data_IF_371978213054
#
_entry.id   IF_371978213054
#
_cell.length_a   1.000
_cell.length_b   1.000
_cell.length_c   1.000
_cell.angle_alpha   90.00
_cell.angle_beta   90.00
_cell.angle_gamma   90.00
#
_symmetry.space_group_name_H-M   'P 1'
#
loop_
_entity.id
_entity.type
_entity.pdbx_description
1 polymer ?
#
# COMPACT_ATOMS: atom_id res chain seq x y z
N UNK A 1 22.15 2.30 -43.86
CA UNK A 1 22.77 3.66 -43.33
C UNK A 1 22.26 5.08 -43.74
N UNK A 2 21.99 5.84 -43.77
CA UNK A 2 20.92 7.47 -44.16
C UNK A 2 22.32 7.61 -44.95
N UNK A 3 21.44 8.13 -45.91
CA UNK A 3 22.42 8.52 -47.49
C UNK A 3 22.38 10.38 -47.13
N UNK A 4 23.48 10.56 -47.28
CA UNK A 4 23.78 12.30 -46.89
C UNK A 4 23.94 12.96 -48.21
N UNK A 5 23.16 14.05 -49.22
CA UNK A 5 22.46 13.95 -50.40
C UNK A 5 23.28 15.52 -50.72
N UNK A 6 23.40 16.03 -49.97
CA UNK A 6 23.95 17.37 -49.82
C UNK A 6 25.08 17.95 -48.94
N UNK A 7 25.71 18.89 -48.88
CA UNK A 7 26.81 19.59 -47.84
C UNK A 7 25.52 20.10 -46.80
N UNK A 8 25.68 19.81 -45.81
CA UNK A 8 25.22 20.07 -44.53
C UNK A 8 25.60 19.80 -42.89
N UNK A 9 24.88 20.13 -42.14
CA UNK A 9 25.17 19.94 -40.91
C UNK A 9 23.98 18.88 -40.23
N UNK A 10 24.26 17.40 -40.34
CA UNK A 10 22.94 16.77 -39.59
C UNK A 10 22.85 16.29 -38.69
N UNK A 11 22.46 16.23 -37.59
CA UNK A 11 21.41 15.89 -36.50
C UNK A 11 20.73 14.93 -36.58
N UNK A 12 21.41 13.76 -36.02
CA UNK A 12 20.56 12.16 -35.83
C UNK A 12 20.50 12.54 -34.38
N UNK A 13 19.06 11.77 -33.80
CA UNK A 13 18.88 11.18 -32.86
C UNK A 13 19.34 9.76 -32.93
N UNK A 14 20.35 9.51 -32.13
CA UNK A 14 20.81 8.15 -31.71
C UNK A 14 20.81 7.34 -30.08
N UNK A 15 19.08 6.80 -29.95
CA UNK A 15 19.01 6.65 -28.75
C UNK A 15 19.75 5.75 -28.05
N UNK A 16 19.98 6.01 -26.64
CA UNK A 16 21.28 5.32 -26.03
C UNK A 16 20.76 4.03 -25.94
N UNK A 17 22.38 3.56 -25.91
CA UNK A 17 22.31 1.95 -25.94
C UNK A 17 21.85 1.35 -24.40
N UNK A 18 21.75 1.85 -23.44
CA UNK A 18 21.43 2.11 -22.19
C UNK A 18 20.61 3.15 -21.08
N UNK A 19 19.68 2.73 -20.61
CA UNK A 19 18.58 3.39 -20.05
C UNK A 19 19.38 3.97 -18.67
N UNK A 20 19.89 5.51 -18.65
CA UNK A 20 20.18 5.54 -16.95
C UNK A 20 19.27 4.80 -15.76
N UNK A 21 19.96 4.27 -14.86
CA UNK A 21 19.22 3.73 -13.75
C UNK A 21 17.80 5.07 -12.88
N UNK A 22 17.03 4.52 -12.94
CA UNK A 22 16.02 5.43 -12.35
C UNK A 22 15.78 4.70 -10.78
N UNK A 23 16.09 5.45 -9.53
CA UNK A 23 15.77 4.91 -8.09
C UNK A 23 14.44 4.02 -8.62
N UNK A 24 13.97 3.01 -7.67
CA UNK A 24 12.95 2.22 -7.21
C UNK A 24 11.90 3.07 -6.33
N UNK A 25 10.44 2.84 -6.43
CA UNK A 25 9.92 3.08 -5.28
C UNK A 25 10.67 2.53 -3.97
N UNK A 26 10.24 3.24 -2.83
CA UNK A 26 11.10 2.81 -1.37
C UNK A 26 9.94 2.61 -0.39
N UNK A 27 8.54 3.68 -0.79
CA UNK A 27 7.27 3.43 0.31
C UNK A 27 6.04 2.87 0.03
N UNK A 28 6.16 1.58 -0.77
CA UNK A 28 4.66 1.06 -0.69
C UNK A 28 5.08 -0.02 0.48
N UNK A 29 4.10 0.02 1.34
CA UNK A 29 3.73 -0.98 2.20
C UNK A 29 2.89 -2.08 1.96
N UNK A 30 3.30 -3.22 2.35
CA UNK A 30 1.62 -4.41 2.61
C UNK A 30 1.70 -4.80 3.87
N UNK A 31 0.04 -4.60 3.66
CA UNK A 31 -0.26 -4.72 5.32
C UNK A 31 -0.88 -5.95 5.44
N UNK A 32 -1.32 -6.57 6.31
CA UNK A 32 -2.05 -8.01 6.52
C UNK A 32 -2.80 -7.80 7.41
N UNK A 33 -4.12 -7.56 7.73
CA UNK A 33 -4.66 -7.54 9.05
C UNK A 33 -6.41 -8.10 8.47
N UNK A 34 -7.03 -8.40 9.98
CA UNK A 34 -8.16 -8.91 9.99
C UNK A 34 -9.59 -7.71 9.55
N UNK A 35 -10.30 -8.09 8.78
CA UNK A 35 -11.36 -7.56 8.28
C UNK A 35 -12.69 -8.38 8.14
N UNK A 36 -13.91 -9.20 9.16
CA UNK A 36 -14.53 -10.00 9.46
C UNK A 36 -15.49 -10.04 8.08
N UNK A 37 -16.05 -11.02 7.60
CA UNK A 37 -17.13 -11.29 6.47
C UNK A 37 -18.02 -10.32 6.70
N UNK A 38 -18.94 -9.93 7.72
CA UNK A 38 -19.93 -9.57 8.08
C UNK A 38 -20.13 -7.70 8.50
N UNK A 39 -18.23 -7.28 7.57
CA UNK A 39 -18.44 -5.95 8.13
C UNK A 39 -19.40 -5.21 7.11
N UNK A 40 -19.74 -4.29 7.73
CA UNK A 40 -20.61 -3.04 7.01
C UNK A 40 -19.66 -2.38 5.91
N UNK A 41 -20.28 -2.61 4.33
CA UNK A 41 -19.25 -1.80 3.37
C UNK A 41 -20.33 -0.80 2.97
N UNK A 42 -19.68 0.21 2.71
CA UNK A 42 -20.24 1.34 2.15
C UNK A 42 -21.14 2.00 1.03
N UNK A 43 -22.30 2.21 1.08
CA UNK A 43 -23.30 2.22 -0.13
C UNK A 43 -22.29 2.79 -1.53
N UNK A 44 -22.04 2.04 -2.61
CA UNK A 44 -21.89 2.47 -3.60
C UNK A 44 -22.69 3.56 -4.77
N UNK A 45 -21.70 4.16 -4.47
CA UNK A 45 -22.97 6.07 -5.04
C UNK A 45 -23.39 5.80 -6.16
N UNK A 46 -24.87 6.50 -6.06
CA UNK A 46 -25.81 6.62 -6.93
C UNK A 46 -26.24 4.99 -7.36
N UNK A 47 -25.86 3.79 -6.84
CA UNK A 47 -26.75 2.17 -7.19
C UNK A 47 -27.62 1.91 -6.15
N UNK A 48 -28.65 1.47 -5.90
CA UNK A 48 -30.24 1.33 -4.79
C UNK A 48 -30.31 -0.12 -5.82
N UNK A 49 -31.07 -1.27 -4.77
CA UNK A 49 -32.20 -2.16 -4.82
C UNK A 49 -33.18 -1.81 -6.26
N UNK A 50 -33.56 -2.53 -6.84
CA UNK A 50 -34.71 -2.33 -7.88
C UNK A 50 -34.93 -3.67 -7.66
N UNK A 51 -36.08 -3.92 -7.21
CA UNK A 51 -37.35 -4.80 -7.53
C UNK A 51 -37.53 -4.90 -8.84
N UNK A 52 -37.68 -6.23 -9.95
CA UNK A 52 -38.50 -5.85 -10.33
C UNK A 52 -39.70 -5.98 -9.68
N UNK A 53 -41.28 -5.31 -9.44
CA UNK A 53 -42.34 -6.34 -8.79
C UNK A 53 -42.37 -7.53 -8.83
N UNK A 54 -42.04 -8.54 -8.14
CA UNK A 54 -42.66 -9.59 -7.57
C UNK A 54 -44.01 -9.87 -7.93
N UNK A 55 -44.56 -8.65 -8.18
CA UNK A 55 -45.90 -8.46 -8.63
C UNK A 55 -47.01 -9.12 -9.60
N UNK A 56 -45.91 -9.78 -10.67
CA UNK A 56 -46.15 -10.14 -11.67
C UNK A 56 -45.55 -12.00 -11.52
N UNK A 57 -46.76 -12.68 -11.57
CA UNK A 57 -47.07 -14.08 -11.96
C UNK A 57 -47.25 -14.49 -13.24
N UNK A 58 -46.18 -15.51 -13.73
CA UNK A 58 -46.71 -15.97 -15.03
C UNK A 58 -48.30 -16.72 -15.06
N UNK A 59 -49.04 -16.03 -16.04
CA UNK A 59 -50.59 -16.93 -16.36
C UNK A 59 -50.20 -18.36 -16.87
N UNK A 60 -51.17 -19.27 -17.32
CA UNK A 60 -50.99 -20.37 -18.15
C UNK A 60 -50.15 -20.79 -18.94
N UNK A 61 -50.35 -19.18 -19.40
CA UNK A 61 -49.74 -19.11 -21.16
C UNK A 61 -48.02 -18.36 -21.13
N UNK A 62 -47.51 -18.02 -19.72
CA UNK A 62 -46.34 -17.16 -19.84
C UNK A 62 -46.17 -15.61 -19.69
N UNK A 63 -47.16 -15.60 -19.35
CA UNK A 63 -47.81 -13.70 -19.86
C UNK A 63 -48.06 -13.34 -18.25
N UNK A 64 -46.75 -12.19 -18.13
CA UNK A 64 -47.23 -11.48 -17.06
C UNK A 64 -48.20 -10.83 -16.46
N UNK A 65 -48.93 -10.90 -14.63
CA UNK A 65 -49.72 -10.55 -14.52
C UNK A 65 -49.44 -10.09 -13.22
N UNK A 66 -50.02 -8.84 -12.46
CA UNK A 66 -49.94 -8.36 -11.35
C UNK A 66 -50.72 -9.26 -10.05
N UNK A 67 -50.19 -8.78 -8.75
CA UNK A 67 -50.77 -9.12 -7.63
C UNK A 67 -51.71 -8.49 -6.96
N UNK A 68 -53.10 -8.66 -6.34
CA UNK A 68 -54.06 -7.45 -5.90
C UNK A 68 -53.75 -7.29 -4.95
N UNK A 69 -52.83 -6.75 -4.24
CA UNK A 69 -52.85 -6.43 -3.06
C UNK A 69 -52.24 -5.10 -2.34
N UNK A 70 -51.35 -4.90 -3.07
CA UNK A 70 -51.09 -3.01 -2.66
C UNK A 70 -50.38 -2.24 -3.70
N UNK A 71 -51.70 -0.83 -3.95
CA UNK A 71 -51.38 0.00 -5.25
C UNK A 71 -49.82 0.44 -5.00
N UNK A 72 -48.42 0.39 -5.86
CA UNK A 72 -47.43 0.98 -5.46
C UNK A 72 -47.13 2.47 -5.94
N UNK A 73 -46.94 3.16 -4.75
CA UNK A 73 -46.30 4.89 -5.15
C UNK A 73 -45.15 4.93 -5.81
N UNK A 74 -45.65 4.94 -7.00
CA UNK A 74 -44.54 5.45 -8.10
C UNK A 74 -43.61 6.59 -7.11
N UNK A 75 -42.02 6.42 -7.64
CA UNK A 75 -41.31 7.44 -7.19
C UNK A 75 -40.48 7.15 -8.02
N UNK A 76 -40.64 8.00 -9.34
CA UNK A 76 -39.86 8.46 -10.46
C UNK A 76 -38.44 9.12 -10.40
N UNK A 77 -37.41 8.64 -11.04
CA UNK A 77 -36.10 9.12 -11.08
C UNK A 77 -35.55 8.40 -12.40
N UNK A 78 -35.24 9.06 -13.56
CA UNK A 78 -34.32 8.74 -14.58
C UNK A 78 -33.26 8.16 -15.06
N UNK A 79 -33.30 6.83 -15.17
CA UNK A 79 -32.25 6.48 -15.85
C UNK A 79 -32.69 5.65 -17.04
N UNK A 80 -31.97 5.67 -18.11
CA UNK A 80 -32.71 5.21 -19.55
C UNK A 80 -32.24 3.70 -20.29
N UNK A 81 -32.89 2.69 -20.47
CA UNK A 81 -32.44 1.45 -20.84
C UNK A 81 -33.59 1.00 -22.02
N UNK A 82 -33.26 0.45 -22.92
CA UNK A 82 -33.95 -0.09 -24.22
C UNK A 82 -34.51 -1.66 -24.17
N UNK A 83 -35.67 -1.87 -24.12
CA UNK A 83 -36.11 -3.21 -24.47
C UNK A 83 -36.03 -3.71 -25.25
N UNK A 84 -35.28 -5.17 -25.58
CA UNK A 84 -35.19 -5.48 -26.65
C UNK A 84 -35.73 -7.01 -26.48
N UNK A 85 -36.23 -7.66 -27.67
CA UNK A 85 -36.84 -8.82 -27.80
C UNK A 85 -35.72 -10.26 -27.51
N UNK A 86 -35.82 -11.09 -27.39
CA UNK A 86 -35.20 -12.46 -27.30
C UNK A 86 -34.30 -12.45 -28.53
N UNK A 87 -34.30 -12.19 -29.76
CA UNK A 87 -33.30 -11.68 -30.89
C UNK A 87 -32.48 -10.18 -31.10
N UNK A 88 -32.76 -9.60 -29.83
CA UNK A 88 -31.74 -8.23 -29.34
C UNK A 88 -32.53 -7.11 -30.50
N UNK A 89 -33.60 -7.17 -30.88
CA UNK A 89 -34.38 -6.21 -31.65
C UNK A 89 -35.41 -5.08 -30.50
N UNK A 90 -35.40 -4.19 -31.12
CA UNK A 90 -36.84 -3.39 -30.24
C UNK A 90 -38.35 -3.82 -29.82
N UNK A 91 -38.70 -4.01 -29.16
CA UNK A 91 -40.22 -4.33 -29.55
C UNK A 91 -41.46 -3.47 -30.23
N UNK A 92 -41.95 -4.30 -30.49
CA UNK A 92 -43.06 -3.07 -31.54
C UNK A 92 -44.11 -3.88 -31.20
N UNK A 93 -45.74 -3.46 -31.98
CA UNK A 93 -47.21 -4.47 -32.15
C UNK A 93 -47.50 -3.84 -33.06
N UNK A 94 -48.24 -4.66 -33.62
CA UNK A 94 -48.84 -4.31 -34.71
C UNK A 94 -50.17 -3.60 -34.51
N UNK A 95 -50.55 -2.97 -35.53
CA UNK A 95 -52.38 -2.33 -35.36
C UNK A 95 -52.96 -3.33 -36.22
N UNK A 96 -54.58 -2.97 -36.18
CA UNK A 96 -55.66 -3.40 -36.45
C UNK A 96 -55.53 -3.56 -38.44
N UNK A 97 -54.68 -3.12 -38.59
CA UNK A 97 -54.44 -2.74 -40.25
C UNK A 97 -53.03 -3.49 -40.71
N UNK A 98 -52.37 -4.31 -39.58
CA UNK A 98 -51.11 -4.85 -39.43
C UNK A 98 -50.00 -4.17 -39.75
N UNK A 99 -50.01 -2.61 -39.34
CA UNK A 99 -48.57 -1.95 -39.36
C UNK A 99 -47.67 -2.10 -37.85
N UNK A 100 -46.28 -1.96 -37.90
CA UNK A 100 -45.71 -2.42 -36.60
C UNK A 100 -45.72 -0.89 -36.48
N UNK A 101 -46.39 -0.27 -34.96
CA UNK A 101 -46.16 0.70 -34.22
C UNK A 101 -45.66 1.23 -33.04
N UNK A 102 -45.07 1.56 -32.55
CA UNK A 102 -44.34 2.08 -31.06
C UNK A 102 -45.68 2.31 -30.25
N UNK A 103 -46.03 2.22 -29.29
CA UNK A 103 -46.61 2.87 -28.65
C UNK A 103 -46.35 3.78 -27.78
N UNK A 104 -46.59 5.22 -28.20
CA UNK A 104 -45.35 6.06 -27.48
C UNK A 104 -46.39 7.11 -26.45
N UNK A 105 -45.80 7.73 -25.38
CA UNK A 105 -46.07 8.84 -24.26
C UNK A 105 -45.98 9.83 -25.53
N UNK A 106 -46.73 11.45 -24.37
CA UNK A 106 -47.36 12.32 -25.10
C UNK A 106 -45.78 13.56 -25.52
N UNK A 107 -44.52 12.64 -25.31
CA UNK A 107 -43.20 13.21 -25.64
C UNK A 107 -42.46 12.27 -26.72
N UNK A 108 -43.10 11.16 -26.82
CA UNK A 108 -42.68 10.28 -27.65
C UNK A 108 -41.84 9.13 -27.88
N UNK A 109 -42.16 8.32 -26.46
CA UNK A 109 -41.07 7.44 -25.54
C UNK A 109 -42.26 5.94 -25.76
N UNK A 110 -41.62 5.01 -25.61
CA UNK A 110 -41.68 3.35 -25.51
C UNK A 110 -43.01 3.56 -24.15
N UNK A 111 -44.08 2.81 -24.30
CA UNK A 111 -45.14 3.21 -23.15
C UNK A 111 -45.74 1.33 -23.03
N UNK A 112 -45.69 1.22 -21.83
CA UNK A 112 -46.61 -0.48 -21.56
C UNK A 112 -47.90 -0.03 -20.86
N UNK A 113 -48.95 -0.63 -21.67
CA UNK A 113 -50.54 -0.74 -20.78
C UNK A 113 -50.22 -1.73 -20.22
N UNK A 114 -50.73 -2.24 -18.62
CA UNK A 114 -50.93 -3.60 -18.22
C UNK A 114 -52.52 -3.25 -17.43
N UNK A 115 -52.93 -4.31 -17.65
CA UNK A 115 -54.74 -4.31 -17.16
C UNK A 115 -54.88 -5.39 -16.41
N UNK A 116 -55.42 -4.74 -15.05
CA UNK A 116 -55.78 -5.70 -14.16
C UNK A 116 -57.20 -6.94 -14.67
N UNK A 117 -57.70 -7.75 -14.15
CA UNK A 117 -59.07 -8.34 -14.54
C UNK A 117 -60.33 -7.98 -14.58
N UNK A 118 -60.16 -6.65 -13.60
CA UNK A 118 -61.54 -5.58 -13.76
C UNK A 118 -61.24 -4.48 -14.89
N UNK A 119 -60.48 -5.13 -15.70
CA UNK A 119 -60.13 -4.37 -16.68
C UNK A 119 -59.86 -2.27 -16.55
N UNK A 120 -59.50 -2.20 -15.36
CA UNK A 120 -58.42 -0.97 -14.91
C UNK A 120 -56.85 -0.88 -15.33
N UNK A 121 -56.81 0.02 -16.62
CA UNK A 121 -55.44 0.27 -16.91
C UNK A 121 -54.45 1.03 -15.85
N UNK A 122 -53.54 0.52 -16.06
CA UNK A 122 -52.25 1.03 -14.90
C UNK A 122 -51.20 1.24 -16.34
N UNK A 123 -50.73 2.83 -16.86
CA UNK A 123 -49.88 2.89 -17.41
C UNK A 123 -47.89 2.89 -16.38
N UNK A 124 -47.43 1.59 -16.86
CA UNK A 124 -45.80 1.77 -16.98
C UNK A 124 -45.01 2.68 -17.81
N UNK A 125 -44.81 3.99 -17.51
CA UNK A 125 -43.74 4.29 -18.39
C UNK A 125 -42.21 3.83 -18.23
N UNK A 126 -41.35 3.93 -19.45
CA UNK A 126 -40.48 3.53 -19.87
C UNK A 126 -39.53 4.37 -18.73
N UNK A 127 -38.70 3.31 -17.84
CA UNK A 127 -37.81 3.88 -16.31
C UNK A 127 -38.83 3.82 -15.39
N UNK A 128 -39.66 3.17 -15.30
CA UNK A 128 -40.05 3.05 -13.69
C UNK A 128 -39.92 1.77 -12.99
N UNK A 129 -38.68 1.75 -12.37
CA UNK A 129 -38.25 1.23 -11.12
C UNK A 129 -39.02 0.84 -9.62
N UNK A 130 -39.07 -0.22 -9.06
CA UNK A 130 -39.55 0.21 -7.90
C UNK A 130 -37.84 0.07 -7.07
N UNK A 131 -37.54 1.16 -5.78
CA UNK A 131 -36.64 1.51 -5.07
C UNK A 131 -37.38 0.11 -4.07
N UNK A 132 -36.41 -0.58 -3.67
CA UNK A 132 -36.67 -1.07 -2.20
C UNK A 132 -36.59 -0.12 -1.45
N UNK A 133 -37.74 -0.09 -0.41
CA UNK A 133 -37.34 1.10 0.63
C UNK A 133 -37.09 0.10 1.60
N UNK A 134 -36.17 0.70 3.19
CA UNK A 134 -36.00 0.30 4.43
C UNK A 134 -37.67 0.65 5.10
N UNK A 135 -37.98 0.58 6.45
CA UNK A 135 -38.96 0.85 7.17
C UNK A 135 -39.42 2.52 7.59
N UNK A 136 -38.26 3.09 7.38
CA UNK A 136 -38.54 4.46 7.24
C UNK A 136 -38.73 4.82 5.74
N UNK A 137 -38.74 4.54 4.73
CA UNK A 137 -39.18 4.98 3.51
C UNK A 137 -38.05 5.79 2.27
N UNK A 138 -37.21 5.40 2.70
CA UNK A 138 -35.47 5.62 2.51
C UNK A 138 -35.11 4.48 1.32
N UNK A 139 -34.74 4.83 -0.01
CA UNK A 139 -34.33 3.92 -0.68
C UNK A 139 -33.19 2.75 -0.39
N UNK A 140 -33.05 1.88 -0.09
CA UNK A 140 -32.00 0.70 0.16
C UNK A 140 -31.03 0.73 -0.69
N UNK A 141 -29.77 1.38 -0.49
CA UNK A 141 -28.76 1.43 -1.44
C UNK A 141 -27.98 0.19 -1.54
N UNK A 142 -27.54 -0.14 -2.87
CA UNK A 142 -26.06 -1.46 -3.00
C UNK A 142 -24.92 -1.48 -2.43
N UNK A 143 -24.57 -1.92 -1.44
CA UNK A 143 -23.23 -2.00 -1.03
C UNK A 143 -22.33 -2.27 -1.65
N UNK A 144 -20.91 -1.51 -1.35
CA UNK A 144 -19.67 -2.54 -1.98
C UNK A 144 -19.31 -4.00 -1.54
N UNK A 145 -19.17 -4.90 -2.40
CA UNK A 145 -18.81 -6.46 -1.83
C UNK A 145 -17.28 -5.74 -1.04
N UNK A 146 -16.94 -6.73 -0.13
CA UNK A 146 -15.86 -7.07 0.74
C UNK A 146 -15.46 -7.68 -0.35
N UNK A 147 -14.00 -7.07 0.22
CA UNK A 147 -12.65 -7.64 -0.79
C UNK A 147 -12.82 -9.19 -0.27
N UNK A 148 -12.17 -10.17 -1.30
CA UNK A 148 -11.78 -11.69 -1.04
C UNK A 148 -10.73 -12.17 0.36
N UNK A 149 -10.83 -12.45 0.89
CA UNK A 149 -9.63 -12.82 2.35
C UNK A 149 -8.39 -13.62 1.22
N UNK A 150 -7.40 -13.31 1.58
CA UNK A 150 -6.11 -13.88 1.29
C UNK A 150 -5.55 -13.53 -0.35
N UNK A 151 -6.28 -12.69 -0.82
CA UNK A 151 -5.39 -11.95 -1.85
C UNK A 151 -4.71 -10.40 -1.84
N UNK A 152 -3.45 -9.61 -1.61
CA UNK A 152 -3.37 -8.47 -2.03
C UNK A 152 -3.94 -7.48 -2.70
N UNK A 153 -4.35 -6.68 -2.34
CA UNK A 153 -5.28 -5.85 -2.71
C UNK A 153 -4.22 -4.34 -3.05
N UNK A 154 -4.27 -3.57 -4.05
CA UNK A 154 -3.63 -2.48 -4.47
C UNK A 154 -4.26 -1.77 -4.01
N UNK A 155 -4.23 -0.64 -2.65
CA UNK A 155 -5.27 0.83 -2.32
C UNK A 155 -4.17 1.73 -2.51
N UNK A 156 -4.46 2.97 -3.06
CA UNK A 156 -3.97 4.04 -3.45
C UNK A 156 -4.79 5.34 -2.85
N UNK A 157 -5.81 5.45 -2.00
CA UNK A 157 -6.25 5.95 -0.84
C UNK A 157 -7.01 5.55 -0.04
N UNK A 158 -7.81 6.11 1.18
CA UNK A 158 -8.46 5.70 2.07
C UNK A 158 -9.75 5.74 1.58
N UNK A 159 -10.06 6.67 0.94
CA UNK A 159 -10.92 6.44 0.06
C UNK A 159 -11.51 4.78 -0.71
N UNK A 160 -10.65 4.27 -1.71
CA UNK A 160 -10.41 3.56 -2.04
C UNK A 160 -10.16 2.05 -1.46
N UNK A 161 -9.56 2.16 -0.10
CA UNK A 161 -9.36 1.22 1.15
C UNK A 161 -11.31 1.22 1.48
N UNK A 162 -12.17 2.36 1.93
CA UNK A 162 -13.50 1.79 2.43
C UNK A 162 -13.96 0.94 1.26
N UNK A 163 -14.20 1.26 -0.02
CA UNK A 163 -15.06 0.89 -0.81
C UNK A 163 -13.96 -0.85 -1.30
N UNK A 164 -13.37 -1.45 -0.22
CA UNK A 164 -13.01 -2.89 -0.41
C UNK A 164 -13.17 -3.33 1.02
N UNK A 165 -12.52 -2.71 1.98
CA UNK A 165 -12.40 -3.36 3.48
C UNK A 165 -13.62 -2.28 4.17
N UNK A 166 -14.02 -1.56 4.00
CA UNK A 166 -15.51 -1.59 4.73
C UNK A 166 -15.05 0.38 5.32
N UNK A 167 -15.21 0.94 6.41
CA UNK A 167 -14.85 2.37 7.10
C UNK A 167 -14.73 1.78 8.28
N UNK A 168 -14.22 2.98 9.20
CA UNK A 168 -14.12 2.63 10.51
C UNK A 168 -14.85 1.82 11.59
N UNK A 169 -14.81 0.41 11.86
CA UNK A 169 -15.76 -0.60 12.54
C UNK A 169 -15.07 -1.32 13.47
N UNK A 170 -15.70 -2.38 14.27
CA UNK A 170 -15.07 -3.33 15.55
C UNK A 170 -14.05 -4.20 14.51
N UNK A 171 -14.66 -4.75 13.55
CA UNK A 171 -14.68 -6.11 13.12
C UNK A 171 -13.20 -5.98 11.67
N UNK A 172 -12.39 -4.74 11.66
CA UNK A 172 -11.61 -4.30 10.83
C UNK A 172 -10.32 -3.10 11.71
N UNK A 173 -10.70 -2.50 13.00
CA UNK A 173 -10.60 -1.72 13.43
C UNK A 173 -8.78 -1.35 13.60
N UNK A 174 -8.26 -2.35 14.02
CA UNK A 174 -6.96 -2.40 13.77
C UNK A 174 -5.99 -2.43 12.25
N UNK A 175 -6.71 -2.89 11.47
CA UNK A 175 -6.24 -2.53 9.81
C UNK A 175 -6.42 -1.04 9.57
N UNK A 176 -7.67 -0.87 9.36
CA UNK A 176 -8.60 0.54 9.35
C UNK A 176 -7.21 1.81 9.90
N UNK A 177 -7.27 1.70 11.38
CA UNK A 177 -6.49 2.27 11.49
C UNK A 177 -5.34 2.75 11.22
N UNK A 178 -4.33 1.90 10.79
CA UNK A 178 -3.33 1.69 10.84
C UNK A 178 -3.02 2.43 9.04
N UNK A 179 -4.53 1.17 7.88
CA UNK A 179 -4.04 1.77 6.88
C UNK A 179 -4.42 3.30 6.25
N UNK A 180 -5.67 3.81 7.28
CA UNK A 180 -5.60 5.16 7.39
C UNK A 180 -4.32 6.39 7.68
N UNK A 181 -3.36 5.60 9.28
CA UNK A 181 -2.54 6.36 9.87
C UNK A 181 -1.14 6.29 8.23
N UNK A 182 -1.12 5.45 7.43
CA UNK A 182 -0.33 5.04 6.64
C UNK A 182 -0.29 6.68 5.76
N UNK A 183 -1.62 6.54 5.05
CA UNK A 183 -1.91 7.79 4.16
C UNK A 183 -2.16 9.04 4.80
N UNK A 184 -2.43 9.18 5.89
CA UNK A 184 -2.41 10.81 7.04
C UNK A 184 -1.48 10.80 7.27
N UNK A 185 0.17 10.32 6.84
CA UNK A 185 1.53 10.51 7.43
C UNK A 185 2.33 10.51 6.51
N UNK A 186 1.51 10.22 5.24
CA UNK A 186 2.48 10.65 3.26
C UNK A 186 2.34 9.49 2.71
N UNK A 187 1.96 8.22 3.32
CA UNK A 187 1.81 7.18 2.15
C UNK A 187 0.99 7.46 1.21
N UNK A 188 1.51 6.84 0.15
CA UNK A 188 0.75 7.09 -1.15
C UNK A 188 0.09 5.87 -2.29
N UNK A 189 0.69 4.60 -1.67
CA UNK A 189 0.16 3.37 -2.33
C UNK A 189 0.53 2.54 -1.07
N UNK A 190 -0.30 0.94 -1.04
CA UNK A 190 -0.20 0.09 -0.17
C UNK A 190 -1.11 -1.14 -0.79
N UNK A 191 -0.11 -2.38 -0.45
CA UNK A 191 -1.35 -3.56 -0.81
C UNK A 191 -1.53 -3.54 0.72
N UNK A 192 -3.12 -3.86 0.80
CA UNK A 192 -3.60 -4.67 1.86
C UNK A 192 -3.81 -6.28 1.42
N UNK A 193 -3.60 -6.94 2.36
CA UNK A 193 -4.31 -8.33 2.35
C UNK A 193 -5.12 -8.43 3.57
N UNK A 194 -6.93 -9.13 2.77
CA UNK A 194 -7.40 -9.15 3.93
C UNK A 194 -7.06 -10.85 4.65
N UNK A 195 -7.39 -10.95 5.84
CA UNK A 195 -8.18 -12.02 6.34
C UNK A 195 -8.85 -12.26 7.38
N UNK A 196 -10.18 -13.28 7.33
CA UNK A 196 -11.11 -13.43 7.86
C UNK A 196 -11.62 -13.36 9.40
N UNK A 197 -10.36 -13.89 10.11
CA UNK A 197 -10.58 -14.53 11.65
C UNK A 197 -8.73 -13.58 11.81
N UNK A 198 -9.27 -13.56 12.95
CA UNK A 198 -7.80 -13.00 14.37
C UNK A 198 -6.86 -14.22 13.76
N UNK A 199 -6.87 -15.32 14.20
CA UNK A 199 -6.69 -16.47 14.86
C UNK A 199 -5.54 -16.88 12.58
N UNK A 200 -6.23 -16.41 12.08
CA UNK A 200 -4.91 -16.59 10.69
C UNK A 200 -3.98 -15.63 11.19
N UNK A 201 -3.92 -14.56 11.71
CA UNK A 201 -2.74 -14.28 12.08
C UNK A 201 -1.62 -14.03 13.12
N UNK A 202 -2.60 -15.32 14.18
CA UNK A 202 -1.51 -16.00 14.81
C UNK A 202 -0.20 -16.89 14.13
N UNK A 203 -0.27 -17.37 13.04
CA UNK A 203 0.78 -16.99 12.31
C UNK A 203 0.64 -16.87 10.66
N UNK A 204 1.50 -15.24 10.37
CA UNK A 204 1.05 -14.92 9.16
C UNK A 204 1.64 -15.62 8.20
N UNK A 205 2.15 -16.61 7.95
CA UNK A 205 3.39 -16.86 6.84
C UNK A 205 2.90 -17.49 5.60
N UNK A 206 1.67 -18.20 6.14
CA UNK A 206 0.95 -17.77 4.57
C UNK A 206 0.57 -17.07 3.90
N UNK A 207 0.02 -15.84 4.52
CA UNK A 207 -0.49 -14.48 4.12
C UNK A 207 1.21 -13.66 3.79
N UNK A 208 2.19 -14.01 4.20
CA UNK A 208 3.36 -13.23 3.58
C UNK A 208 4.00 -14.04 2.21
N UNK A 209 3.96 -15.18 2.05
CA UNK A 209 4.25 -15.58 1.12
C UNK A 209 3.23 -14.97 -0.10
N UNK A 210 2.05 -14.58 0.18
CA UNK A 210 1.70 -14.15 -0.91
C UNK A 210 2.11 -12.71 -1.41
N UNK A 211 3.04 -12.52 -0.68
CA UNK A 211 3.69 -11.13 -1.17
C UNK A 211 4.68 -10.81 -1.97
N UNK A 212 5.45 -12.30 -1.86
CA UNK A 212 6.50 -12.74 -2.59
C UNK A 212 6.05 -12.17 -4.12
N UNK A 213 5.14 -12.46 -4.63
CA UNK A 213 4.73 -12.11 -6.31
C UNK A 213 4.77 -10.77 -6.32
N UNK A 214 4.35 -9.76 -4.90
CA UNK A 214 4.60 -8.01 -5.44
C UNK A 214 5.69 -7.95 -4.89
N UNK A 215 6.41 -7.57 -6.02
CA UNK A 215 7.73 -7.07 -6.47
C UNK A 215 8.04 -5.84 -5.66
N UNK A 216 6.79 -4.67 -5.86
CA UNK A 216 6.67 -3.32 -5.66
C UNK A 216 6.88 -3.09 -4.02
N UNK A 217 6.31 -4.30 -3.19
CA UNK A 217 6.30 -3.65 -1.81
C UNK A 217 7.69 -3.55 -1.24
N UNK A 218 8.09 -2.61 -0.36
CA UNK A 218 9.01 -2.55 0.08
C UNK A 218 9.19 -2.22 1.79
N UNK A 219 7.90 -2.04 2.31
CA UNK A 219 7.40 -2.04 3.81
C UNK A 219 6.38 -3.37 3.94
N UNK A 220 7.00 -4.05 5.37
CA UNK A 220 5.97 -4.73 5.49
C UNK A 220 5.44 -4.66 6.69
N UNK A 221 4.17 -4.31 7.24
CA UNK A 221 3.34 -4.86 8.42
C UNK A 221 2.04 -5.49 8.72
N UNK A 222 2.47 -5.83 9.81
CA UNK A 222 1.28 -6.90 10.38
C UNK A 222 0.10 -6.08 11.61
N UNK A 223 -0.56 -5.10 12.05
CA UNK A 223 -0.43 -3.92 12.65
C UNK A 223 -1.46 -4.79 13.43
N UNK A 224 -0.41 -4.75 15.09
CA UNK A 224 -0.84 -5.37 16.19
C UNK A 224 0.15 -6.75 16.73
N UNK A 225 0.68 -7.33 15.40
CA UNK A 225 1.45 -8.38 15.73
C UNK A 225 2.54 -7.94 16.34
N UNK A 226 2.64 -8.79 17.75
CA UNK A 226 3.53 -8.50 18.90
C UNK A 226 3.68 -9.85 19.62
N UNK A 227 3.08 -11.24 19.08
CA UNK A 227 3.86 -12.52 19.57
C UNK A 227 5.27 -12.60 18.13
N UNK A 228 5.89 -14.09 19.50
CA UNK A 228 7.41 -14.20 18.60
C UNK A 228 7.33 -14.99 17.35
N UNK A 229 5.91 -16.06 16.94
CA UNK A 229 5.74 -16.46 15.59
C UNK A 229 5.35 -15.56 15.02
N UNK A 230 4.66 -14.17 15.61
CA UNK A 230 4.24 -13.22 14.22
C UNK A 230 5.47 -12.44 14.03
N UNK A 231 6.06 -12.19 14.93
CA UNK A 231 7.63 -11.21 14.17
C UNK A 231 8.42 -11.89 13.63
N UNK A 232 9.18 -13.13 13.96
CA UNK A 232 9.55 -14.20 13.40
C UNK A 232 9.43 -14.48 11.86
N UNK A 233 7.92 -14.59 11.63
CA UNK A 233 7.47 -15.00 10.53
C UNK A 233 7.72 -13.39 9.03
N UNK A 234 7.20 -12.28 9.91
CA UNK A 234 7.65 -10.95 8.86
C UNK A 234 9.06 -10.79 9.33
N UNK A 235 9.58 -10.99 10.17
CA UNK A 235 11.57 -10.96 9.45
C UNK A 235 11.77 -11.78 9.06
N UNK A 236 11.28 -13.23 9.21
CA UNK A 236 12.01 -14.14 7.94
C UNK A 236 11.74 -13.58 6.20
N UNK A 237 10.00 -13.54 6.32
CA UNK A 237 9.94 -12.91 4.68
C UNK A 237 10.67 -11.84 4.68
N UNK A 238 10.95 -10.51 5.17
CA UNK A 238 11.75 -9.51 4.83
C UNK A 238 13.37 -9.62 4.88
N UNK A 239 13.82 -10.93 5.23
CA UNK A 239 14.66 -11.32 5.14
C UNK A 239 14.86 -12.02 3.90
N UNK A 240 14.08 -12.90 3.90
CA UNK A 240 14.02 -14.06 2.26
C UNK A 240 14.15 -12.66 1.31
N UNK A 241 13.02 -12.14 1.11
CA UNK A 241 13.14 -11.18 -0.17
C UNK A 241 14.15 -9.96 0.04
N UNK A 242 14.93 -9.20 0.94
CA UNK A 242 15.89 -8.93 1.10
C UNK A 242 16.06 -6.87 0.24
N UNK A 243 14.53 -7.09 -0.53
CA UNK A 243 14.36 -5.53 -0.72
C UNK A 243 13.45 -4.40 0.26
N UNK A 244 12.92 -5.39 0.99
CA UNK A 244 11.70 -4.99 2.17
C UNK A 244 12.53 -4.60 3.38
N UNK A 245 11.29 -3.95 4.49
CA UNK A 245 11.64 -3.94 5.96
C UNK A 245 10.45 -3.99 6.44
N UNK A 246 10.27 -4.60 7.77
CA UNK A 246 9.65 -5.23 8.32
C UNK A 246 9.34 -3.75 9.50
N UNK A 247 8.50 -3.37 9.89
CA UNK A 247 7.53 -2.53 10.64
C UNK A 247 7.50 -3.24 11.94
N UNK A 248 7.49 -3.82 12.88
CA UNK A 248 6.90 -4.89 14.47
C UNK A 248 6.29 -3.31 15.26
N UNK A 249 5.64 -4.06 15.78
CA UNK A 249 4.78 -3.15 17.34
C UNK A 249 4.93 -3.86 17.95
N UNK A 250 5.98 -3.14 19.53
CA UNK A 250 5.85 -3.78 20.70
C UNK A 250 4.96 -3.61 21.50
N UNK A 251 5.28 -4.89 22.05
CA UNK A 251 3.97 -4.64 23.11
C UNK A 251 3.50 -4.11 23.89
N UNK A 252 2.11 -3.49 23.85
CA UNK A 252 1.66 -2.46 24.37
C UNK A 252 1.26 -2.64 26.28
N UNK A 253 1.21 -3.91 26.08
CA UNK A 253 1.19 -4.58 27.97
C UNK A 253 1.92 -4.52 28.53
N UNK A 254 3.28 -3.97 27.66
CA UNK A 254 4.76 -4.74 28.92
C UNK A 254 4.95 -3.37 29.26
N UNK A 255 5.66 -3.21 30.46
CA UNK A 255 6.41 -2.10 30.95
C UNK A 255 7.73 -1.81 30.19
N UNK A 256 8.41 -0.88 30.44
CA UNK A 256 9.53 0.13 29.94
C UNK A 256 10.60 -0.85 30.19
N UNK A 257 10.66 -1.39 31.39
CA UNK A 257 11.67 -2.63 31.75
C UNK A 257 11.71 -4.05 31.53
N UNK A 258 11.00 -3.92 30.32
CA UNK A 258 10.93 -5.50 30.38
C UNK A 258 10.89 -5.53 28.43
N UNK A 259 12.42 -5.52 28.45
CA UNK A 259 12.94 -5.75 26.66
C UNK A 259 11.99 -7.04 26.23
N UNK A 260 12.25 -7.98 26.83
CA UNK A 260 12.10 -9.32 25.85
C UNK A 260 10.46 -9.44 25.92
N UNK A 261 9.79 -8.96 26.79
CA UNK A 261 8.33 -8.76 26.77
C UNK A 261 7.50 -7.49 25.76
N UNK A 262 8.79 -6.53 25.67
CA UNK A 262 7.89 -5.99 24.72
C UNK A 262 8.72 -6.04 22.99
N UNK A 263 9.49 -6.59 23.05
CA UNK A 263 10.15 -7.63 21.79
C UNK A 263 10.62 -8.98 22.11
N UNK A 264 9.51 -9.61 21.92
CA UNK A 264 10.06 -11.54 21.96
C UNK A 264 10.95 -11.55 21.23
N UNK A 265 11.41 -11.45 20.22
CA UNK A 265 12.25 -11.84 18.94
C UNK A 265 13.63 -11.55 19.24
N UNK A 266 14.67 -11.81 19.54
CA UNK A 266 16.16 -11.69 19.82
C UNK A 266 16.81 -10.87 18.39
N UNK A 267 17.79 -9.95 18.70
CA UNK A 267 18.37 -9.45 17.51
C UNK A 267 19.24 -10.52 16.55
N UNK A 268 19.70 -10.27 14.97
CA UNK A 268 20.33 -11.10 14.92
C UNK A 268 20.50 -10.18 13.13
N UNK A 269 21.09 -11.09 12.29
CA UNK A 269 21.37 -10.88 10.83
C UNK A 269 19.99 -10.76 10.44
N UNK A 270 19.44 -11.97 10.50
CA UNK A 270 17.59 -11.56 9.80
C UNK A 270 17.34 -10.68 10.27
N UNK A 271 16.72 -10.25 11.60
CA UNK A 271 16.19 -8.90 12.37
C UNK A 271 17.26 -7.65 11.99
N UNK A 272 18.28 -7.51 11.07
CA UNK A 272 18.41 -6.61 10.38
C UNK A 272 17.85 -5.56 9.52
N UNK A 273 16.64 -6.81 8.71
CA UNK A 273 15.58 -6.37 7.47
C UNK A 273 14.51 -5.25 8.82
N UNK A 274 14.36 -5.66 10.08
CA UNK A 274 13.13 -5.43 10.98
C UNK A 274 13.78 -3.88 12.21
N UNK A 275 11.90 -3.25 12.09
CA UNK A 275 12.41 -2.03 12.97
C UNK A 275 11.21 -2.69 13.76
N UNK A 276 11.67 -2.46 15.31
CA UNK A 276 10.36 -2.71 16.03
C UNK A 276 9.81 -1.25 17.23
N UNK A 277 8.63 -0.68 17.42
CA UNK A 277 8.30 0.43 17.59
C UNK A 277 7.32 0.13 18.98
N UNK A 278 7.61 1.20 19.81
CA UNK A 278 7.46 1.09 21.18
C UNK A 278 7.23 2.59 21.73
N UNK A 279 6.01 2.81 22.78
CA UNK A 279 4.44 2.26 23.36
C UNK A 279 3.63 2.75 21.54
N UNK A 280 2.25 1.89 21.61
CA UNK A 280 1.56 2.32 20.57
C UNK A 280 0.81 3.74 20.77
N UNK A 281 -0.12 4.06 20.06
CA UNK A 281 0.22 5.54 20.11
C UNK A 281 -1.45 5.69 20.25
N UNK A 282 -2.07 7.15 20.82
CA UNK A 282 -3.69 6.82 20.86
C UNK A 282 -4.15 7.92 19.54
N UNK A 283 -4.88 7.65 18.95
CA UNK A 283 -5.78 8.23 17.83
C UNK A 283 -7.16 8.55 18.42
N UNK A 284 -7.57 9.48 17.67
CA UNK A 284 -9.24 9.66 18.33
C UNK A 284 -9.78 8.32 16.82
N UNK A 285 -11.23 7.92 17.81
CA UNK A 285 -11.72 6.56 16.98
C UNK A 285 -13.11 7.06 16.62
N UNK A 286 -13.21 7.40 15.50
CA UNK A 286 -14.33 7.83 14.85
C UNK A 286 -15.98 6.96 15.13
N UNK A 287 -15.59 5.57 15.98
CA UNK A 287 -16.83 4.68 16.20
C UNK A 287 -16.91 5.11 17.46
N UNK A 288 -16.36 4.79 18.52
CA UNK A 288 -16.52 5.26 19.84
C UNK A 288 -16.47 6.70 20.32
N UNK A 289 -16.03 7.79 19.19
CA UNK A 289 -16.04 9.17 19.41
C UNK A 289 -15.20 9.31 20.30
N UNK A 290 -14.12 8.55 20.75
CA UNK A 290 -13.30 8.50 21.89
C UNK A 290 -11.83 8.24 21.04
N UNK A 291 -10.49 8.88 21.86
CA UNK A 291 -9.17 8.35 22.09
C UNK A 291 -9.62 7.09 22.04
N UNK A 292 -8.64 6.84 21.26
CA UNK A 292 -8.09 4.73 21.11
C UNK A 292 -6.77 4.26 21.15
N UNK A 293 -6.24 3.59 21.75
CA UNK A 293 -5.09 3.37 21.40
C UNK A 293 -4.55 2.03 20.21
N UNK A 294 -4.25 2.48 19.19
CA UNK A 294 -3.92 1.82 17.98
C UNK A 294 -2.21 1.08 18.03
N UNK A 295 -1.70 0.01 17.08
CA UNK A 295 -0.55 -0.40 17.02
C UNK A 295 -0.16 1.16 16.01
N UNK A 296 1.36 1.32 16.00
CA UNK A 296 2.14 2.65 15.53
C UNK A 296 2.39 2.19 13.80
N UNK A 297 2.79 0.80 13.33
CA UNK A 297 3.31 0.03 12.75
C UNK A 297 2.21 0.84 11.27
N UNK A 298 1.60 1.19 11.23
CA UNK A 298 1.07 1.92 9.93
C UNK A 298 1.33 3.63 9.73
N UNK A 299 0.97 3.97 11.18
CA UNK A 299 1.51 5.85 10.59
C UNK A 299 2.91 5.50 10.74
N UNK A 300 4.08 4.52 11.09
CA UNK A 300 5.26 4.95 10.75
C UNK A 300 5.66 4.10 9.48
N UNK A 301 5.62 3.44 8.81
CA UNK A 301 5.14 2.93 7.23
C UNK A 301 4.55 4.35 6.63
N UNK A 302 3.69 5.44 7.13
CA UNK A 302 3.21 6.85 6.33
C UNK A 302 4.43 7.54 6.75
N UNK A 303 5.25 7.44 7.67
CA UNK A 303 6.27 8.05 7.96
C UNK A 303 7.43 8.03 7.41
N UNK A 304 8.02 6.74 6.89
CA UNK A 304 8.79 6.31 6.08
C UNK A 304 9.12 7.33 4.62
N UNK A 305 7.50 6.89 4.23
CA UNK A 305 6.74 7.66 3.46
C UNK A 305 7.57 9.49 2.93
N UNK A 306 6.71 9.79 3.73
CA UNK A 306 6.84 11.26 3.76
C UNK A 306 8.44 11.63 3.95
N UNK A 307 9.03 10.95 4.76
CA UNK A 307 10.53 10.72 5.06
C UNK A 307 11.23 11.10 3.89
N UNK A 308 10.98 9.78 2.69
CA UNK A 308 11.69 9.78 2.03
C UNK A 308 11.33 9.96 0.45
N UNK A 309 9.90 10.95 0.98
CA UNK A 309 10.07 11.83 -0.57
C UNK A 309 10.01 13.59 -0.05
N UNK A 310 10.11 13.73 1.04
CA UNK A 310 10.85 14.89 1.47
C UNK A 310 12.55 15.21 1.27
N UNK A 311 13.03 14.14 2.00
CA UNK A 311 14.34 13.88 2.61
C UNK A 311 15.51 12.88 1.81
N UNK A 312 14.67 12.18 1.00
CA UNK A 312 15.44 10.62 0.56
C UNK A 312 15.80 9.81 1.95
N UNK A 313 15.87 8.39 1.14
CA UNK A 313 15.62 7.15 2.34
C UNK A 313 16.99 7.14 3.06
N UNK A 314 18.03 7.51 2.79
CA UNK A 314 19.30 7.59 3.10
C UNK A 314 18.78 8.40 4.28
N UNK A 315 18.02 9.47 4.97
CA UNK A 315 17.87 10.20 5.69
C UNK A 315 16.75 9.10 7.30
N UNK A 316 17.34 9.53 8.08
CA UNK A 316 17.16 8.19 9.23
C UNK A 316 15.50 8.83 9.90
N UNK A 317 14.25 8.06 9.50
CA UNK A 317 12.80 8.84 10.04
C UNK A 317 12.64 8.71 11.03
N UNK A 318 13.72 9.72 12.12
CA UNK A 318 13.54 10.04 13.67
C UNK A 318 13.23 11.55 13.82
N UNK A 319 13.03 11.74 14.69
CA UNK A 319 12.40 12.69 15.30
C UNK A 319 11.45 13.70 14.05
N UNK A 320 10.81 12.79 13.22
CA UNK A 320 9.53 12.83 12.43
C UNK A 320 8.48 12.86 13.49
N UNK A 321 7.27 13.93 13.39
CA UNK A 321 6.06 13.88 13.62
C UNK A 321 4.81 13.07 13.78
N UNK A 322 4.49 12.54 14.01
CA UNK A 322 3.13 11.06 14.14
C UNK A 322 1.78 12.34 14.05
N UNK A 323 1.29 12.37 12.65
CA UNK A 323 0.64 13.27 12.57
C UNK A 323 -0.74 12.45 13.02
N UNK A 324 -1.38 13.34 13.37
CA UNK A 324 -3.29 12.65 14.02
C UNK A 324 -2.89 11.64 15.46
N UNK A 325 -1.90 11.39 15.74
CA UNK A 325 -1.99 10.86 17.36
C UNK A 325 -1.98 11.86 18.28
N UNK A 326 -2.82 11.97 19.18
CA UNK A 326 -3.05 12.43 20.66
C UNK A 326 -1.90 12.46 21.59
N UNK A 327 -1.87 11.10 21.85
CA UNK A 327 -0.97 11.00 22.47
C UNK A 327 -0.07 9.56 22.25
N UNK A 328 0.60 9.26 23.24
CA UNK A 328 1.15 7.73 23.38
C UNK A 328 0.65 7.01 24.73
N UNK A 329 0.66 5.72 24.03
CA UNK A 329 -0.41 4.89 25.46
C UNK A 329 0.54 4.92 26.65
N UNK A 330 2.24 4.94 26.75
CA UNK A 330 2.85 5.20 27.77
C UNK A 330 4.03 6.33 27.34
N UNK A 331 3.98 7.11 28.65
CA UNK A 331 5.36 7.67 28.72
C UNK A 331 6.58 7.42 28.82
N UNK A 332 7.41 7.47 27.78
CA UNK A 332 8.74 6.73 28.34
C UNK A 332 9.57 8.27 28.92
N UNK A 333 10.63 7.83 29.96
CA UNK A 333 11.43 8.71 30.30
C UNK A 333 12.76 8.53 29.49
N UNK A 334 13.82 9.33 29.34
CA UNK A 334 15.02 8.98 28.87
C UNK A 334 15.99 8.24 29.59
N UNK A 335 15.57 7.88 30.78
CA UNK A 335 16.47 6.71 31.75
C UNK A 335 15.58 5.44 31.24
N UNK A 336 14.54 5.13 30.71
CA UNK A 336 13.79 4.17 30.43
C UNK A 336 14.11 3.82 29.25
N UNK A 337 14.31 4.91 28.11
CA UNK A 337 14.76 4.77 26.70
C UNK A 337 16.56 3.92 26.52
N UNK A 338 16.92 4.80 27.59
CA UNK A 338 18.40 4.24 28.03
C UNK A 338 18.74 2.75 27.57
N UNK A 339 17.76 2.24 28.36
CA UNK A 339 17.82 1.31 28.70
C UNK A 339 16.87 -0.12 27.33
N UNK A 340 16.10 1.24 26.22
CA UNK A 340 15.25 0.31 25.28
C UNK A 340 16.00 0.34 23.98
N UNK A 341 16.54 1.29 23.75
CA UNK A 341 17.26 1.64 22.62
C UNK A 341 18.73 1.16 21.97
N UNK A 342 19.77 0.26 22.91
CA UNK A 342 20.97 -0.75 22.99
C UNK A 342 19.63 -2.23 22.28
N UNK A 343 18.21 -2.22 22.65
CA UNK A 343 18.12 -3.51 22.53
C UNK A 343 17.56 -3.24 21.06
N UNK A 344 17.53 -2.18 20.21
CA UNK A 344 16.35 -1.84 18.90
C UNK A 344 15.44 -1.72 18.79
N UNK A 345 14.83 -1.11 20.30
CA UNK A 345 13.38 -0.77 20.17
C UNK A 345 13.33 0.82 20.14
N UNK A 346 12.68 1.35 18.91
CA UNK A 346 12.53 2.45 18.86
C UNK A 346 11.40 3.05 19.32
N UNK A 347 11.39 4.18 20.35
CA UNK A 347 10.22 4.80 21.21
C UNK A 347 9.66 5.70 20.27
N UNK A 348 8.04 5.76 20.63
CA UNK A 348 7.71 7.02 20.32
C UNK A 348 7.23 8.18 21.65
N UNK A 349 8.07 9.39 21.43
CA UNK A 349 7.76 10.33 22.54
C UNK A 349 6.99 11.25 22.68
N UNK A 350 5.84 11.97 23.51
CA UNK A 350 5.47 13.28 23.30
C UNK A 350 6.58 14.15 24.16
N UNK A 351 6.88 15.17 23.42
CA UNK A 351 7.45 16.57 23.39
C UNK A 351 6.65 17.64 23.72
N UNK A 352 6.25 17.97 24.74
CA UNK A 352 5.00 19.40 24.84
C UNK A 352 4.05 19.25 24.25
N UNK A 353 3.62 17.81 24.19
CA UNK A 353 2.61 17.83 23.42
C UNK A 353 2.33 17.27 22.06
N UNK A 354 3.34 17.32 21.42
CA UNK A 354 4.35 16.78 19.79
C UNK A 354 3.94 15.25 20.30
N UNK A 355 3.61 14.56 19.80
CA UNK A 355 4.08 13.26 19.30
C UNK A 355 5.25 12.95 18.10
N UNK A 356 6.29 12.32 18.95
CA UNK A 356 7.25 12.12 17.77
C UNK A 356 8.30 10.74 17.70
N UNK A 357 8.36 10.26 16.70
CA UNK A 357 8.99 8.96 16.84
C UNK A 357 10.71 9.53 17.42
N UNK A 358 11.22 8.68 17.40
CA UNK A 358 12.27 9.57 18.64
C UNK A 358 13.28 8.09 19.06
N UNK A 359 13.99 7.35 17.45
CA UNK A 359 14.65 6.46 17.31
C UNK A 359 14.17 5.71 15.79
N UNK A 360 15.57 5.07 15.38
CA UNK A 360 15.52 4.33 14.37
C UNK A 360 16.81 3.69 13.76
N UNK A 361 17.03 2.64 14.84
CA UNK A 361 16.96 1.56 14.62
C UNK A 361 16.48 0.42 14.31
N UNK A 362 17.18 -0.23 13.62
CA UNK A 362 16.73 -2.03 13.06
C UNK A 362 17.01 -2.91 14.58
N UNK A 363 16.88 -4.02 14.20
CA UNK A 363 17.16 -5.10 15.20
C UNK A 363 18.17 -6.18 14.76
N UNK A 364 19.20 -5.39 13.97
CA UNK A 364 20.36 -5.90 13.99
C UNK A 364 21.42 -6.37 14.89
N UNK A 365 21.93 -7.50 14.80
CA UNK A 365 22.68 -7.59 16.19
C UNK A 365 24.10 -6.81 15.93
N UNK A 366 25.02 -6.97 16.87
CA UNK A 366 26.23 -6.26 16.92
C UNK A 366 27.50 -7.08 15.62
N UNK A 367 27.39 -7.82 15.43
CA UNK A 367 27.92 -8.50 14.09
C UNK A 367 27.53 -7.85 12.91
N UNK A 368 26.53 -7.29 13.00
CA UNK A 368 25.68 -6.50 11.49
C UNK A 368 25.70 -5.19 12.23
N UNK A 369 26.74 -4.50 12.57
CA UNK A 369 26.25 -3.57 12.83
C UNK A 369 26.30 -2.14 12.11
N UNK A 370 26.81 -2.77 10.59
CA UNK A 370 26.34 -1.82 9.68
C UNK A 370 24.85 -1.45 9.21
N UNK A 371 24.12 -2.46 9.27
CA UNK A 371 22.77 -2.29 9.18
C UNK A 371 22.20 -1.73 10.73
N UNK A 372 22.74 -1.21 11.77
CA UNK A 372 22.32 -0.64 13.01
C UNK A 372 20.61 0.14 12.82
N UNK A 373 21.05 1.08 11.69
CA UNK A 373 19.89 2.03 11.56
C UNK A 373 18.93 1.51 10.21
N UNK A 374 17.83 1.68 10.42
CA UNK A 374 16.77 1.81 9.39
C UNK A 374 16.99 2.15 7.83
N UNK A 375 17.74 4.25 7.97
CA UNK A 375 18.39 4.51 6.88
C UNK A 375 18.81 4.05 5.94
N UNK A 376 20.07 3.38 6.38
CA UNK A 376 20.99 2.88 6.07
C UNK A 376 21.05 1.08 5.64
N UNK A 377 19.65 0.43 6.19
CA UNK A 377 19.04 -0.74 5.52
C UNK A 377 18.40 -0.61 4.49
N UNK A 378 17.51 0.28 4.64
CA UNK A 378 16.72 0.51 3.78
C UNK A 378 17.14 1.61 2.31
N UNK A 379 18.10 2.59 2.14
CA UNK A 379 18.74 2.88 1.65
C UNK A 379 19.79 1.36 0.88
N UNK A 380 20.85 0.83 1.58
CA UNK A 380 21.18 -0.27 0.66
C UNK A 380 20.00 -1.05 -0.24
N UNK A 381 18.95 -1.63 0.60
CA UNK A 381 18.25 -2.07 -0.44
C UNK A 381 17.80 -1.43 -1.40
N UNK A 382 17.11 0.00 -1.64
CA UNK A 382 16.98 0.72 -3.17
C UNK A 382 17.84 0.58 -3.88
N UNK A 383 19.36 0.86 -3.34
CA UNK A 383 20.61 0.56 -4.18
C UNK A 383 20.53 -0.43 -5.04
N UNK A 384 20.15 -1.75 -4.03
CA UNK A 384 20.60 -3.07 -4.63
C UNK A 384 19.34 -3.12 -5.95
N UNK A 385 18.48 -2.79 -5.31
CA UNK A 385 16.72 -3.05 -6.18
C UNK A 385 17.36 -1.97 -7.64
N UNK A 386 17.02 -0.58 -7.31
CA UNK A 386 17.67 0.40 -8.53
C UNK A 386 18.99 -0.51 -9.04
N UNK A 387 20.04 -1.56 -9.08
CA UNK A 387 20.62 -1.62 -9.89
C UNK A 387 20.35 -2.61 -10.26
N UNK A 388 19.80 -3.72 -9.61
CA UNK A 388 19.25 -5.26 -10.58
C UNK A 388 18.34 -4.84 -11.38
N UNK A 389 17.26 -4.02 -11.28
CA UNK A 389 16.18 -3.27 -12.83
C UNK A 389 16.92 -2.58 -13.45
N UNK A 390 18.22 -1.56 -13.25
CA UNK A 390 18.94 -0.81 -13.77
C UNK A 390 19.64 -1.78 -15.01
N UNK A 391 19.98 -2.72 -14.44
CA UNK A 391 21.28 -3.46 -15.14
C UNK A 391 20.58 -5.06 -15.49
N UNK A 392 19.14 -5.32 -15.99
CA UNK A 392 18.85 -6.17 -16.64
C UNK A 392 19.15 -6.21 -18.32
N UNK A 393 19.36 -5.22 -19.05
CA UNK A 393 20.03 -5.02 -19.89
C UNK A 393 21.35 -6.11 -20.23
N UNK A 394 21.89 -6.38 -19.15
CA UNK A 394 23.17 -7.37 -18.80
C UNK A 394 22.86 -8.75 -19.37
N UNK A 395 21.79 -9.43 -19.19
CA UNK A 395 21.28 -10.90 -19.16
C UNK A 395 21.26 -10.91 -21.27
N UNK A 396 22.19 -12.35 -20.86
CA UNK A 396 22.46 -12.54 -22.14
C UNK A 396 23.07 -11.89 -23.49
N UNK A 397 23.98 -11.03 -22.76
CA UNK A 397 24.42 -10.53 -23.69
C UNK A 397 25.99 -11.08 -23.54
N UNK A 398 27.16 -10.79 -24.54
CA UNK A 398 27.95 -11.08 -25.00
C UNK A 398 28.78 -10.76 -24.01
N UNK A 399 29.74 -11.82 -22.90
CA UNK A 399 30.95 -11.33 -22.04
C UNK A 399 31.85 -11.27 -22.30
N UNK A 400 32.32 -9.35 -22.64
CA UNK A 400 33.39 -8.58 -23.11
C UNK A 400 33.49 -7.81 -22.51
N UNK A 401 34.68 -7.20 -22.51
CA UNK A 401 35.46 -5.61 -22.94
C UNK A 401 34.17 -4.48 -23.04
N UNK A 402 33.02 -4.68 -23.67
CA UNK A 402 32.07 -3.67 -23.75
C UNK A 402 31.19 -4.01 -22.95
N UNK A 403 30.35 -4.92 -22.42
CA UNK A 403 29.52 -5.36 -21.87
C UNK A 403 30.26 -4.55 -20.37
N UNK A 404 31.63 -4.88 -19.60
CA UNK A 404 32.08 -4.63 -18.58
C UNK A 404 31.76 -3.09 -18.40
N UNK A 405 32.77 -2.40 -19.89
CA UNK A 405 32.53 -0.94 -19.86
C UNK A 405 30.96 -0.40 -19.06
N UNK A 406 29.86 -1.05 -20.34
CA UNK A 406 28.63 -0.29 -20.22
C UNK A 406 28.05 -0.58 -18.68
N UNK A 407 28.16 -1.65 -17.84
CA UNK A 407 27.85 -1.70 -17.08
C UNK A 407 28.77 -0.91 -15.53
N UNK A 408 30.13 -0.70 -15.74
CA UNK A 408 30.72 0.32 -14.71
C UNK A 408 29.95 1.67 -15.02
N UNK A 409 29.68 2.06 -16.35
CA UNK A 409 29.90 3.60 -16.93
C UNK A 409 28.12 3.60 -15.98
N UNK A 410 26.80 2.57 -16.55
CA UNK A 410 25.64 2.84 -15.73
C UNK A 410 25.69 2.58 -14.12
N UNK A 411 26.12 2.29 -13.33
CA UNK A 411 26.51 2.16 -12.41
C UNK A 411 26.56 3.35 -11.63
N UNK A 412 27.78 3.64 -12.43
CA UNK A 412 29.19 4.57 -12.03
C UNK A 412 28.23 5.82 -12.31
N UNK A 413 27.32 5.75 -13.18
CA UNK A 413 26.43 7.67 -13.15
C UNK A 413 25.65 7.50 -12.07
N UNK A 414 24.52 6.09 -12.27
CA UNK A 414 24.18 6.41 -10.85
C UNK A 414 24.66 6.72 -9.35
N UNK A 415 25.10 6.24 -9.04
CA UNK A 415 26.30 5.42 -7.73
C UNK A 415 26.56 7.95 -7.51
N UNK A 416 27.39 8.43 -8.67
CA UNK A 416 27.20 9.55 -8.74
C UNK A 416 26.31 10.48 -8.41
N UNK A 417 25.19 10.22 -9.19
CA UNK A 417 23.20 11.23 -8.28
C UNK A 417 23.54 10.95 -7.22
N UNK A 418 23.58 9.82 -6.98
CA UNK A 418 23.06 9.64 -5.27
C UNK A 418 24.23 9.90 -4.47
N UNK A 419 25.47 10.35 -4.97
CA UNK A 419 26.59 11.26 -4.09
C UNK A 419 26.28 12.28 -4.08
N UNK A 420 25.42 13.24 -5.11
CA UNK A 420 25.19 14.22 -5.76
C UNK A 420 23.72 14.73 -4.50
N UNK A 421 23.25 14.12 -4.78
CA UNK A 421 22.54 14.09 -3.23
C UNK A 421 22.96 14.37 -2.16
N UNK A 422 23.56 13.20 -1.84
CA UNK A 422 24.19 13.72 -0.58
C UNK A 422 23.75 12.30 0.41
N UNK A 423 23.41 11.41 -0.71
CA UNK A 423 23.60 9.98 0.26
C UNK A 423 24.44 9.48 0.34
N UNK A 424 25.68 9.57 -0.21
CA UNK A 424 26.57 9.00 -0.03
C UNK A 424 27.76 9.94 0.83
N UNK A 425 28.59 9.73 1.51
CA UNK A 425 29.92 10.22 2.10
C UNK A 425 30.71 10.72 1.81
N UNK A 426 31.61 11.28 1.37
CA UNK A 426 32.71 11.28 1.06
C UNK A 426 33.34 12.83 0.31
N UNK A 427 34.36 13.59 0.09
CA UNK A 427 34.28 14.59 -0.13
C UNK A 427 34.76 14.85 -1.98
N UNK A 428 35.22 13.59 -2.22
CA UNK A 428 35.14 13.26 -4.06
C UNK A 428 34.36 11.68 -4.29
N UNK A 429 33.99 11.21 -5.38
CA UNK A 429 32.89 10.41 -5.63
C UNK A 429 33.75 9.21 -5.73
N UNK A 430 35.47 9.03 -6.09
CA UNK A 430 36.30 7.74 -5.51
C UNK A 430 36.69 8.02 -3.63
N UNK A 431 36.09 8.67 -2.55
CA UNK A 431 36.10 8.51 -1.63
C UNK A 431 34.61 8.25 -1.28
N UNK A 432 33.74 8.19 -2.10
CA UNK A 432 31.86 7.71 -1.60
C UNK A 432 31.95 6.24 -2.13
N UNK A 433 32.40 6.02 -3.24
CA UNK A 433 32.03 4.82 -4.46
C UNK A 433 32.98 4.20 -5.21
N UNK A 434 33.01 2.88 -5.37
CA UNK A 434 33.77 2.65 -6.16
C UNK A 434 32.82 1.50 -7.13
N UNK A 435 32.97 0.97 -8.46
CA UNK A 435 32.54 -0.01 -9.85
C UNK A 435 33.62 -0.75 -10.05
N UNK A 436 34.02 -1.83 -9.83
CA UNK A 436 35.02 -2.48 -10.43
C UNK A 436 33.91 -3.94 -11.18
N UNK A 437 34.44 -3.84 -12.57
CA UNK A 437 33.90 -4.80 -13.54
C UNK A 437 35.28 -4.58 -14.46
N UNK A 438 35.98 -5.68 -14.46
CA UNK A 438 37.28 -5.93 -15.13
C UNK A 438 38.12 -7.52 -15.44
N UNK A 439 39.24 -7.23 -15.82
CA UNK A 439 39.21 -9.05 -16.13
C UNK A 439 40.02 -9.37 -14.37
N UNK A 440 39.76 -8.56 -13.66
CA UNK A 440 40.68 -9.18 -12.16
C UNK A 440 39.32 -9.87 -11.37
N UNK A 441 37.89 -9.29 -11.73
CA UNK A 441 36.96 -9.69 -11.21
C UNK A 441 36.27 -10.39 -12.32
N UNK A 442 36.35 -10.82 -13.37
CA UNK A 442 36.09 -11.49 -14.48
C UNK A 442 37.37 -12.43 -15.15
N UNK A 443 37.96 -12.81 -14.41
CA UNK A 443 38.75 -13.38 -14.97
C UNK A 443 38.06 -15.13 -15.97
N UNK A 444 39.17 -15.77 -16.47
CA UNK A 444 38.60 -16.52 -17.52
C UNK A 444 37.73 -17.75 -17.32
N UNK A 445 38.16 -18.19 -16.01
CA UNK A 445 37.36 -19.47 -15.13
C UNK A 445 35.77 -18.70 -14.75
N UNK A 446 35.63 -17.18 -14.58
CA UNK A 446 34.23 -16.84 -14.52
C UNK A 446 33.51 -16.61 -15.46
N UNK A 447 34.29 -16.65 -16.50
CA UNK A 447 33.61 -16.32 -17.90
C UNK A 447 33.03 -17.04 -18.56
N UNK A 448 33.86 -18.27 -18.77
CA UNK A 448 33.37 -20.07 -19.08
C UNK A 448 32.16 -20.29 -18.12
N UNK A 449 32.09 -19.75 -16.80
CA UNK A 449 30.84 -20.40 -16.21
C UNK A 449 29.79 -19.54 -16.64
N UNK A 450 29.80 -18.65 -17.52
CA UNK A 450 28.36 -17.45 -18.03
C UNK A 450 28.68 -16.46 -16.86
N UNK A 451 29.50 -16.21 -16.26
CA UNK A 451 29.02 -14.96 -15.04
C UNK A 451 29.64 -13.39 -15.12
N UNK A 452 29.20 -12.69 -15.01
CA UNK A 452 29.72 -11.06 -15.05
C UNK A 452 29.71 -10.75 -13.71
N UNK A 453 31.29 -10.71 -12.47
CA UNK A 453 30.88 -10.21 -11.42
C UNK A 453 31.52 -8.66 -11.59
N UNK A 454 30.89 -7.99 -10.60
CA UNK A 454 30.72 -6.56 -10.58
C UNK A 454 31.12 -6.33 -9.24
N UNK A 455 31.67 -5.93 -8.92
CA UNK A 455 32.46 -5.53 -7.60
C UNK A 455 31.80 -4.13 -7.15
N UNK A 456 31.23 -3.33 -6.16
CA UNK A 456 30.54 -2.62 -5.34
C UNK A 456 30.85 -2.10 -4.29
N UNK A 457 31.38 -1.00 -4.34
CA UNK A 457 31.36 -0.24 -2.80
C UNK A 457 30.85 0.85 -2.66
N UNK A 458 30.43 1.14 -2.01
CA UNK A 458 29.62 2.17 -1.34
C UNK A 458 30.15 2.77 0.37
N UNK A 459 30.00 4.00 0.88
CA UNK A 459 30.24 5.04 2.01
C UNK A 459 28.69 5.63 2.51
N UNK A 460 28.13 4.43 2.74
CA UNK A 460 26.49 5.14 3.15
C UNK A 460 26.73 6.33 4.40
N UNK A 461 25.79 7.37 4.17
CA UNK A 461 25.79 8.38 5.24
C UNK A 461 25.18 8.02 6.65
N UNK A 462 25.79 7.92 8.08
CA UNK A 462 25.17 7.46 8.85
C UNK A 462 24.38 8.40 9.72
N UNK A 463 23.37 8.17 10.92
CA UNK A 463 22.75 9.42 11.44
C UNK A 463 23.59 9.59 12.29
N UNK A 464 23.29 11.09 13.00
CA UNK A 464 23.77 11.69 14.33
C UNK A 464 22.96 11.14 15.03
N UNK A 465 22.96 10.16 15.81
CA UNK A 465 21.88 9.55 16.78
C UNK A 465 22.40 10.70 18.19
N UNK A 466 23.39 10.73 18.61
CA UNK A 466 23.94 10.96 19.66
C UNK A 466 25.08 13.25 19.23
N UNK A 467 24.32 13.84 20.01
CA UNK A 467 25.05 15.24 19.86
C UNK A 467 25.50 15.71 21.14
N UNK A 468 26.80 15.93 22.09
CA UNK A 468 27.29 15.80 23.04
C UNK A 468 28.29 16.87 23.04
N UNK A 469 27.70 18.21 23.82
CA UNK A 469 28.44 19.88 23.95
C UNK A 469 28.73 19.22 25.28
N UNK A 470 30.16 19.45 25.18
CA UNK A 470 31.07 19.61 26.29
C UNK A 470 31.47 21.43 27.04
N UNK A 471 30.79 21.67 27.73
CA UNK A 471 31.13 22.97 28.26
C UNK A 471 32.30 22.94 29.90
N UNK A 472 33.18 23.73 29.73
CA UNK A 472 34.29 23.94 30.43
C UNK A 472 33.87 25.42 31.00
N UNK A 473 34.24 25.85 32.50
CA UNK A 473 34.17 26.94 32.58
C UNK A 473 35.83 26.92 33.39
N UNK A 474 36.23 28.24 32.74
CA UNK A 474 37.63 28.01 32.45
C UNK A 474 37.96 29.45 33.95
N UNK A 475 38.93 29.64 34.78
CA UNK A 475 39.06 30.92 35.51
C UNK A 475 39.68 31.56 34.43
N UNK A 476 39.14 33.18 34.10
CA UNK A 476 39.85 34.10 33.63
C UNK A 476 41.03 34.86 34.68
N UNK A 477 42.11 33.83 33.46
CA UNK A 477 43.48 34.95 33.50
C UNK A 477 43.65 35.65 32.44
#
# INVERSE_FOLDING_TARGET
>A
MPQYLSPGVYVEYVPPASLPIAGVATSIAGFIGVVADDVTMPPRPGQFYFEFPSQFQLDDNGNPVLNDEDEPELIVDPIPFVVKDKEGKPAFFEDDEGNSVPLLDADGNPTVFVKDKDEKTALVTYGSHVLVKDNEGNPVPVLYDVADAGEPILITSWEEFKTKFGDFQEGNKILAHAVYGFFFNGGTRCHVLRVATATEIDDPSDELEKFEAVDEITIVAVPGAVSDIQHNAIIAHCAKMGDRVAILDGDQTQGPGSVNGIRPVGRSQQASYAAIYYPWIKVFDPVTKAPDTIPPSGHIAGIYARNDATRGVFKAPANEVVVNALDVSRSISKAQQDGLNPEGINVIRSFKGTIKVWGARTMADDANADFRYISTRRYFNYLVESINDGTQFAVFEPNDLGLWQRIKRTVGDFLLNEWRSGALFGETPDKAFFVKCDAETNPKEVRELGQVVTLIGVAIVKPAEFVIFRIQQTAGE
#
